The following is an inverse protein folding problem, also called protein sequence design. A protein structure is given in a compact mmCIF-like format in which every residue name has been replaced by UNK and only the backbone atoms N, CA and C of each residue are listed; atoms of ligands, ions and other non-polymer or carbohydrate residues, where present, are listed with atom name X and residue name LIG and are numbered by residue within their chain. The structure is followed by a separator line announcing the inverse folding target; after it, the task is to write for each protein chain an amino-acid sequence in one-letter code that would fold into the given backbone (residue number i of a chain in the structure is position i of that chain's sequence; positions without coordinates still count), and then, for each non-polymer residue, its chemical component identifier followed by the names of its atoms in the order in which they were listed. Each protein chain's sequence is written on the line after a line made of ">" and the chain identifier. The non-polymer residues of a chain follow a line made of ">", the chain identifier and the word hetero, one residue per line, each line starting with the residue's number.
data_IF_472391696895
#
_entry.id   IF_472391696895
#
_cell.length_a   1.000
_cell.length_b   1.000
_cell.length_c   1.000
_cell.angle_alpha   90.00
_cell.angle_beta   90.00
_cell.angle_gamma   90.00
#
_symmetry.space_group_name_H-M   'P 1'
#
loop_
_entity.id
_entity.type
_entity.pdbx_description
1 polymer ?
#
# COMPACT_ATOMS: atom_id res chain seq x y z
N UNK A 1 -21.03 -23.86 -19.66
CA UNK A 1 -20.55 -22.64 -19.19
C UNK A 1 -19.09 -22.51 -19.79
N UNK A 2 -19.08 -20.82 -20.80
CA UNK A 2 -18.30 -20.35 -21.44
C UNK A 2 -17.82 -19.68 -20.07
N UNK A 3 -16.82 -19.96 -19.31
CA UNK A 3 -15.99 -19.28 -18.47
C UNK A 3 -15.71 -17.67 -19.14
N UNK A 4 -16.09 -16.57 -18.53
CA UNK A 4 -15.93 -15.46 -18.94
C UNK A 4 -13.94 -15.02 -18.61
N UNK A 5 -13.48 -14.45 -19.88
CA UNK A 5 -12.26 -13.84 -19.51
C UNK A 5 -12.10 -12.92 -18.21
N UNK A 6 -11.42 -13.24 -17.34
CA UNK A 6 -10.62 -12.78 -16.06
C UNK A 6 -10.90 -11.55 -16.49
N UNK A 7 -11.08 -10.81 -15.67
CA UNK A 7 -10.84 -8.66 -14.87
C UNK A 7 -9.15 -9.59 -14.65
N UNK A 8 -8.09 -8.26 -15.81
CA UNK A 8 -6.86 -7.93 -15.17
C UNK A 8 -6.55 -7.19 -14.39
N UNK A 9 -6.46 -7.10 -13.21
CA UNK A 9 -6.31 -5.90 -12.41
C UNK A 9 -4.84 -5.72 -12.10
N UNK A 10 -3.99 -4.97 -11.93
CA UNK A 10 -2.64 -4.41 -12.04
C UNK A 10 -2.65 -3.93 -10.65
N UNK A 11 -1.67 -4.16 -9.50
CA UNK A 11 -0.70 -4.01 -8.30
C UNK A 11 0.15 -3.36 -8.53
N UNK A 12 0.19 -2.29 -7.85
CA UNK A 12 1.57 -1.35 -7.57
C UNK A 12 1.84 -1.02 -6.30
N UNK A 13 2.79 -0.62 -5.88
CA UNK A 13 3.39 -0.08 -4.47
C UNK A 13 2.99 -1.56 -3.63
N UNK A 14 3.46 -2.35 -3.85
CA UNK A 14 3.66 -3.35 -2.94
C UNK A 14 2.32 -3.55 -2.15
N UNK A 15 1.61 -3.70 -3.18
CA UNK A 15 -0.11 -3.69 -2.87
C UNK A 15 -0.46 -5.24 -2.41
N UNK A 16 0.02 -6.28 -2.99
CA UNK A 16 -0.33 -7.79 -2.82
C UNK A 16 -0.28 -8.21 -1.38
N UNK A 17 -1.15 -8.02 -0.64
CA UNK A 17 -0.67 -8.03 0.97
C UNK A 17 -2.50 -8.72 1.55
N UNK A 18 -2.70 -8.85 2.50
CA UNK A 18 -3.93 -9.80 3.46
C UNK A 18 -5.05 -8.69 3.11
N UNK A 19 -5.27 -7.46 2.96
CA UNK A 19 -6.48 -6.78 2.86
C UNK A 19 -6.86 -7.22 1.63
N UNK A 20 -6.14 -7.35 0.53
CA UNK A 20 -7.35 -7.59 -0.74
C UNK A 20 -7.56 -9.15 -0.39
N UNK A 21 -7.56 -10.01 0.42
CA UNK A 21 -8.03 -11.69 0.27
C UNK A 21 -9.87 -11.26 1.03
N UNK A 22 -10.11 -10.46 1.36
CA UNK A 22 -11.69 -10.30 2.02
C UNK A 22 -12.64 -9.64 0.50
N UNK A 23 -12.04 -8.23 -0.09
CA UNK A 23 -13.11 -7.86 -1.03
C UNK A 23 -12.88 -9.31 -2.35
N UNK A 24 -11.78 -10.04 -2.34
CA UNK A 24 -11.13 -10.87 -2.94
C UNK A 24 -12.66 -12.11 -2.93
N UNK A 25 -12.41 -12.58 -1.83
CA UNK A 25 -13.39 -13.23 -1.90
C UNK A 25 -14.83 -13.44 -1.93
N UNK A 26 -15.17 -12.38 -1.05
CA UNK A 26 -16.48 -11.41 -1.44
C UNK A 26 -17.13 -11.64 -2.41
N UNK A 27 -15.47 -11.03 -3.98
CA UNK A 27 -16.51 -10.85 -5.34
C UNK A 27 -16.67 -12.29 -6.21
N UNK A 28 -15.91 -12.95 -5.33
CA UNK A 28 -15.69 -14.94 -5.85
C UNK A 28 -16.51 -15.00 -5.68
N UNK A 29 -17.04 -15.07 -4.42
CA UNK A 29 -19.03 -15.50 -3.56
C UNK A 29 -19.67 -15.16 -4.33
N UNK A 30 -19.78 -13.63 -4.74
CA UNK A 30 -21.25 -13.00 -5.68
C UNK A 30 -21.15 -13.07 -7.09
N UNK A 31 -19.95 -13.11 -7.73
CA UNK A 31 -19.59 -13.14 -9.14
C UNK A 31 -18.82 -13.99 -9.40
N UNK A 32 -19.12 -15.37 -9.40
CA UNK A 32 -18.53 -16.23 -9.59
C UNK A 32 -18.09 -16.61 -11.51
N UNK A 33 -18.88 -16.02 -12.11
CA UNK A 33 -18.50 -16.13 -13.62
C UNK A 33 -18.16 -14.72 -14.02
N UNK A 34 -17.51 -13.49 -13.09
CA UNK A 34 -16.44 -12.67 -13.24
C UNK A 34 -14.92 -13.11 -12.42
N UNK A 35 -14.36 -13.92 -13.38
CA UNK A 35 -13.21 -14.12 -12.21
C UNK A 35 -12.12 -12.45 -12.22
N UNK A 36 -11.05 -12.66 -11.37
CA UNK A 36 -10.43 -12.17 -10.92
C UNK A 36 -8.93 -12.37 -11.15
N UNK A 37 -8.21 -12.11 -11.89
CA UNK A 37 -6.72 -12.12 -11.97
C UNK A 37 -5.51 -10.87 -11.42
N UNK A 38 -4.98 -11.18 -10.36
CA UNK A 38 -3.92 -10.18 -9.97
C UNK A 38 -2.54 -10.20 -10.87
N UNK A 39 -2.42 -9.37 -10.68
CA UNK A 39 -1.01 -8.69 -11.84
C UNK A 39 0.34 -7.63 -11.04
N UNK A 40 0.97 -8.35 -10.38
CA UNK A 40 1.95 -7.10 -9.64
C UNK A 40 2.56 -6.27 -11.10
N UNK A 41 2.95 -5.14 -10.92
CA UNK A 41 3.09 -4.31 -11.86
C UNK A 41 4.13 -2.93 -11.17
N UNK A 42 4.91 -2.28 -12.14
CA UNK A 42 5.34 -1.04 -11.64
C UNK A 42 4.35 0.51 -12.19
N UNK A 43 3.95 1.21 -11.15
CA UNK A 43 3.32 2.25 -11.80
C UNK A 43 3.28 2.78 -12.87
N UNK A 44 4.38 3.20 -13.75
CA UNK A 44 4.31 3.25 -15.25
C UNK A 44 4.12 2.16 -16.49
N UNK A 45 4.21 1.10 -15.79
CA UNK A 45 3.63 -0.52 -16.69
C UNK A 45 2.25 -0.63 -16.39
N UNK A 46 1.66 -0.25 -14.98
CA UNK A 46 0.07 -0.43 -14.85
C UNK A 46 -0.79 0.81 -15.43
N UNK A 47 -0.15 2.22 -15.51
CA UNK A 47 -0.83 3.15 -16.67
C UNK A 47 -0.57 2.65 -17.92
N UNK A 48 0.76 2.59 -18.26
CA UNK A 48 0.55 1.88 -19.83
C UNK A 48 -0.11 0.88 -20.31
N UNK A 49 -0.50 -0.20 -19.37
CA UNK A 49 -1.34 -1.40 -19.49
C UNK A 49 -3.01 -1.37 -19.44
N UNK A 50 -3.27 0.17 -18.93
CA UNK A 50 -4.24 0.35 -18.67
C UNK A 50 -4.81 1.50 -19.34
N UNK A 51 -3.82 2.31 -20.21
CA UNK A 51 -4.56 2.82 -21.34
C UNK A 51 -4.11 1.58 -22.38
N UNK A 52 -3.45 1.08 -22.76
CA UNK A 52 -3.71 -0.10 -23.93
C UNK A 52 -4.56 -1.03 -23.75
N UNK A 53 -5.60 -1.49 -22.70
CA UNK A 53 -6.18 -1.74 -22.40
C UNK A 53 -5.99 -3.35 -21.86
N UNK A 54 -4.74 -3.69 -21.47
CA UNK A 54 -4.10 -4.86 -21.18
C UNK A 54 -4.47 -5.09 -19.43
N UNK A 55 -5.11 -4.45 -18.68
CA UNK A 55 -5.38 -4.25 -17.57
C UNK A 55 -7.16 -3.31 -17.54
N UNK A 56 -7.51 -3.59 -16.83
CA UNK A 56 -9.53 -3.47 -17.18
C UNK A 56 -8.99 -2.69 -15.72
N UNK A 57 -8.57 -2.23 -14.49
CA UNK A 57 -8.60 -1.52 -13.42
C UNK A 57 -6.85 -1.72 -12.93
N UNK A 58 -6.75 -1.23 -11.73
CA UNK A 58 -5.41 -1.15 -11.55
C UNK A 58 -5.25 -0.53 -10.08
N UNK A 59 -4.51 -0.78 -9.01
CA UNK A 59 -4.95 -0.38 -7.36
C UNK A 59 -2.94 -0.10 -7.46
N UNK A 60 -3.21 1.29 -6.37
CA UNK A 60 -1.67 2.54 -6.41
C UNK A 60 -2.02 2.96 -5.14
N UNK A 61 -1.03 3.54 -4.60
CA UNK A 61 -0.66 4.67 -4.07
C UNK A 61 -0.48 5.91 -4.34
N UNK A 62 -0.61 5.64 -5.51
CA UNK A 62 -0.69 7.36 -6.49
C UNK A 62 -1.84 8.21 -6.37
N UNK A 63 -1.77 9.34 -6.24
CA UNK A 63 -3.24 10.20 -6.98
C UNK A 63 -3.01 10.49 -8.14
N UNK A 64 -1.88 10.82 -8.37
CA UNK A 64 -1.57 11.12 -9.81
C UNK A 64 -1.54 10.33 -11.02
N UNK A 65 -2.19 9.85 -11.44
CA UNK A 65 -2.09 9.55 -13.62
C UNK A 65 -2.01 9.99 -14.54
N UNK A 66 -2.09 9.70 -15.73
CA UNK A 66 -2.17 9.93 -17.17
C UNK A 66 -3.16 10.27 -16.87
N UNK A 67 -3.71 11.17 -18.39
CA UNK A 67 -5.23 11.49 -18.95
C UNK A 67 -5.89 10.65 -19.65
N UNK A 68 -6.66 10.25 -19.37
CA UNK A 68 -7.71 9.44 -19.99
C UNK A 68 -7.52 8.02 -18.58
N UNK A 69 -7.03 7.66 -17.48
CA UNK A 69 -7.26 7.32 -15.88
C UNK A 69 -8.19 8.19 -15.39
N UNK A 70 -9.00 7.49 -14.74
CA UNK A 70 -9.72 8.19 -13.89
C UNK A 70 -9.04 7.25 -12.31
N UNK A 71 -9.35 8.04 -11.15
CA UNK A 71 -8.67 7.76 -10.01
C UNK A 71 -9.75 8.13 -9.21
N UNK A 72 -10.06 7.28 -8.09
CA UNK A 72 -10.90 6.97 -7.11
C UNK A 72 -10.27 6.14 -5.79
N UNK A 73 -10.51 7.36 -4.46
CA UNK A 73 -9.68 6.42 -3.52
C UNK A 73 -10.75 5.02 -3.15
N UNK A 74 -9.99 4.17 -2.48
CA UNK A 74 -10.78 3.03 -1.99
C UNK A 74 -10.60 2.80 -0.99
N UNK A 75 -9.38 3.03 -0.28
CA UNK A 75 -9.16 3.34 1.23
C UNK A 75 -8.04 3.64 1.91
N UNK A 76 -8.29 4.09 3.30
CA UNK A 76 -7.27 4.35 4.13
C UNK A 76 -6.19 3.40 5.03
N UNK A 77 -5.28 3.60 5.16
CA UNK A 77 -4.72 2.79 6.44
C UNK A 77 -4.09 3.82 7.35
N UNK A 78 -4.37 3.76 8.44
CA UNK A 78 -3.84 4.84 9.40
C UNK A 78 -1.96 3.75 9.71
N UNK A 79 -1.11 4.79 9.24
CA UNK A 79 0.21 4.30 10.06
C UNK A 79 0.67 4.48 11.44
N UNK A 80 1.86 3.92 11.39
CA UNK A 80 2.82 3.19 12.13
C UNK A 80 4.13 3.30 12.58
N UNK A 81 4.66 3.62 13.45
CA UNK A 81 6.44 3.48 13.52
C UNK A 81 6.62 1.57 13.11
N UNK A 82 7.01 1.28 12.61
CA UNK A 82 7.98 -0.03 12.62
C UNK A 82 9.00 0.25 13.13
N UNK A 83 8.96 -1.08 14.52
CA UNK A 83 10.18 -1.38 15.30
C UNK A 83 10.74 -2.71 15.51
N UNK A 84 11.78 -2.76 15.84
CA UNK A 84 12.21 -4.18 16.22
C UNK A 84 11.95 -4.44 17.53
N UNK A 85 11.41 -5.77 17.89
CA UNK A 85 10.84 -6.14 19.45
C UNK A 85 11.85 -6.01 20.58
N UNK A 86 13.19 -5.24 20.32
CA UNK A 86 13.82 -4.90 21.53
C UNK A 86 14.58 -3.34 21.05
N UNK A 87 13.65 -2.14 20.23
CA UNK A 87 14.03 -1.10 20.45
C UNK A 87 13.84 -0.24 21.33
N UNK A 88 14.87 0.78 21.89
CA UNK A 88 14.35 1.78 23.08
C UNK A 88 12.97 2.64 22.64
N UNK A 89 12.79 2.36 21.67
CA UNK A 89 11.35 3.51 21.32
C UNK A 89 10.22 2.31 21.75
N UNK A 90 10.35 1.48 22.33
CA UNK A 90 9.23 0.46 23.08
C UNK A 90 9.05 0.94 24.68
N UNK A 91 9.91 1.57 24.89
CA UNK A 91 9.54 2.38 26.27
C UNK A 91 8.43 3.27 26.49
N UNK A 92 8.24 3.67 25.08
CA UNK A 92 6.95 5.01 24.94
C UNK A 92 5.85 4.03 24.61
N UNK A 93 4.32 4.43 24.82
CA UNK A 93 3.42 4.17 24.50
C UNK A 93 2.72 4.61 22.71
N UNK A 94 3.26 5.83 22.85
CA UNK A 94 3.14 6.11 21.69
C UNK A 94 4.99 7.04 21.16
N UNK A 95 5.04 7.38 19.82
CA UNK A 95 6.28 8.35 19.14
C UNK A 95 6.14 9.06 18.55
N UNK A 96 7.12 9.95 18.90
CA UNK A 96 6.68 11.40 17.51
C UNK A 96 7.77 11.25 16.42
N UNK A 97 7.25 11.85 15.17
CA UNK A 97 8.42 11.74 14.19
C UNK A 97 9.42 12.29 14.55
N UNK A 98 9.50 12.97 15.13
CA UNK A 98 11.09 13.58 15.67
C UNK A 98 11.75 12.88 16.59
N UNK A 99 10.96 11.76 16.95
CA UNK A 99 11.71 10.60 17.81
C UNK A 99 12.28 9.49 16.99
N UNK A 100 11.73 9.27 16.17
CA UNK A 100 11.67 8.62 15.60
C UNK A 100 12.98 8.79 14.47
N UNK A 101 12.95 10.01 14.02
CA UNK A 101 13.72 10.76 13.10
C UNK A 101 15.46 10.46 13.77
N UNK A 102 15.76 10.44 15.18
CA UNK A 102 16.90 9.92 16.09
C UNK A 102 17.74 8.66 15.62
N UNK A 103 16.63 7.96 14.88
CA UNK A 103 16.90 6.41 14.41
C UNK A 103 16.82 6.50 13.18
N UNK A 104 18.11 5.76 12.53
CA UNK A 104 18.29 5.07 11.21
C UNK A 104 16.77 4.96 10.63
N UNK A 105 16.62 5.23 9.15
CA UNK A 105 15.33 5.15 9.17
C UNK A 105 15.78 3.85 7.78
N UNK A 106 14.19 2.95 7.23
CA UNK A 106 14.36 2.14 6.36
C UNK A 106 13.19 2.21 5.13
N UNK A 107 13.35 2.79 4.20
CA UNK A 107 11.94 3.04 3.24
C UNK A 107 12.19 2.32 2.03
N UNK A 108 11.40 1.86 1.29
CA UNK A 108 11.02 1.45 0.39
C UNK A 108 11.82 2.10 -1.15
N UNK A 109 12.51 1.09 -2.03
CA UNK A 109 12.78 1.81 -3.13
C UNK A 109 11.79 2.48 -4.39
N UNK A 110 11.89 3.86 -4.54
CA UNK A 110 11.05 4.61 -4.85
C UNK A 110 10.64 4.94 -6.90
N UNK A 111 11.80 3.78 -6.98
CA UNK A 111 10.97 3.45 -8.20
C UNK A 111 10.22 1.89 -8.60
N UNK A 112 10.23 1.74 -7.62
CA UNK A 112 9.03 0.18 -7.43
C UNK A 112 7.71 0.79 -6.47
N UNK A 113 7.96 1.62 -5.79
CA UNK A 113 6.71 1.28 -4.73
C UNK A 113 6.70 3.56 -4.89
N UNK A 114 6.47 4.18 -5.79
CA UNK A 114 6.39 5.50 -6.36
C UNK A 114 5.48 6.03 -5.29
N UNK A 115 3.96 5.66 -5.33
CA UNK A 115 3.08 6.24 -4.39
C UNK A 115 3.32 5.89 -3.19
N UNK A 116 3.66 4.69 -2.81
CA UNK A 116 3.88 4.57 -1.11
C UNK A 116 5.04 5.80 -0.98
N UNK A 117 6.00 6.06 -1.71
CA UNK A 117 6.71 6.91 -1.31
C UNK A 117 6.66 8.48 -1.36
N UNK A 118 6.03 8.91 -2.01
CA UNK A 118 5.68 10.12 -2.44
C UNK A 118 4.77 10.43 -1.24
N UNK A 119 3.89 9.19 -0.60
CA UNK A 119 2.84 10.06 0.40
C UNK A 119 3.54 9.72 1.84
N UNK A 120 4.35 9.00 2.40
CA UNK A 120 5.48 9.14 3.35
C UNK A 120 6.35 10.41 3.26
N UNK A 121 6.86 10.57 1.98
CA UNK A 121 7.92 11.73 1.98
C UNK A 121 7.01 12.95 2.03
N UNK A 122 5.79 13.25 1.57
CA UNK A 122 5.08 14.63 1.72
C UNK A 122 4.55 14.32 3.46
N UNK A 123 4.26 13.49 4.01
CA UNK A 123 3.79 13.40 5.64
C UNK A 123 4.98 13.76 6.53
N UNK A 124 6.24 13.29 6.00
CA UNK A 124 7.49 13.97 6.43
C UNK A 124 7.46 15.54 6.33
N UNK A 125 7.34 15.75 4.97
CA UNK A 125 7.70 17.27 4.66
C UNK A 125 6.99 18.09 5.57
N UNK A 126 5.60 17.88 5.66
CA UNK A 126 4.41 18.63 6.36
C UNK A 126 4.79 18.61 7.81
N UNK A 127 5.52 17.34 8.55
CA UNK A 127 5.86 17.54 9.75
C UNK A 127 7.18 18.24 10.14
N UNK A 128 8.00 18.42 9.03
CA UNK A 128 9.34 19.00 9.36
C UNK A 128 10.15 18.20 9.80
N UNK A 129 10.06 16.67 9.48
CA UNK A 129 11.12 15.86 9.67
C UNK A 129 11.63 15.38 8.40
N UNK A 130 13.21 15.20 8.96
CA UNK A 130 14.05 14.92 8.26
C UNK A 130 14.59 13.63 8.43
N UNK A 131 14.93 12.26 8.06
CA UNK A 131 15.70 10.91 8.54
C UNK A 131 17.10 10.72 8.55
N UNK A 132 17.63 11.17 9.14
CA UNK A 132 19.08 11.03 9.49
C UNK A 132 19.90 10.54 8.56
N UNK A 133 19.56 9.04 8.58
CA UNK A 133 20.00 8.05 7.41
C UNK A 133 19.08 7.11 7.19
N UNK A 134 19.42 6.93 6.00
CA UNK A 134 17.92 5.71 5.16
C UNK A 134 18.32 5.17 4.36
N UNK A 135 18.08 3.89 4.70
CA UNK A 135 18.65 2.58 4.21
C UNK A 135 17.54 1.97 3.02
N UNK A 136 17.04 1.53 1.56
CA UNK A 136 16.49 1.37 0.70
C UNK A 136 15.99 0.03 0.92
N UNK A 137 15.25 -0.70 0.81
CA UNK A 137 14.48 -1.73 0.44
C UNK A 137 13.41 -2.00 -0.81
N UNK A 138 13.78 -3.26 -1.67
CA UNK A 138 12.98 -3.55 -2.85
C UNK A 138 11.59 -3.90 -2.70
N UNK A 139 11.58 -4.56 -1.43
CA UNK A 139 10.19 -4.79 -0.74
C UNK A 139 9.39 -4.53 0.29
N UNK A 140 8.44 -4.84 0.54
CA UNK A 140 7.66 -4.73 1.92
C UNK A 140 8.54 -5.86 2.89
N UNK A 141 8.41 -6.76 2.39
CA UNK A 141 9.08 -7.97 3.19
C UNK A 141 10.55 -7.81 3.67
N UNK A 142 11.29 -7.20 2.81
CA UNK A 142 13.04 -6.89 2.87
C UNK A 142 12.90 -5.65 3.95
N UNK A 143 11.75 -5.02 3.82
CA UNK A 143 11.51 -3.55 5.06
C UNK A 143 11.39 -4.14 6.54
N UNK A 144 10.52 -5.19 6.52
CA UNK A 144 10.33 -5.82 7.68
C UNK A 144 11.14 -6.87 8.23
N UNK A 145 12.25 -7.11 7.57
CA UNK A 145 12.84 -8.23 7.66
C UNK A 145 14.34 -7.29 8.38
N UNK A 146 14.62 -6.08 7.52
CA UNK A 146 15.67 -5.20 8.27
C UNK A 146 15.23 -4.55 9.64
N UNK A 147 14.04 -4.32 10.15
CA UNK A 147 13.27 -3.35 10.91
C UNK A 147 13.74 -4.32 12.01
N UNK A 148 12.98 -6.03 11.77
CA UNK A 148 12.97 -7.47 12.57
C UNK A 148 14.72 -7.08 13.31
N UNK A 149 15.21 -7.33 12.37
CA UNK A 149 17.17 -7.16 12.85
C UNK A 149 17.47 -5.87 13.28
N UNK A 150 17.07 -4.79 13.61
CA UNK A 150 17.12 -3.70 13.92
C UNK A 150 17.83 -2.68 13.41
N UNK A 151 17.80 -2.94 12.00
CA UNK A 151 18.90 -2.04 10.92
C UNK A 151 18.14 -0.85 11.10
N UNK A 152 16.70 -0.53 11.49
CA UNK A 152 16.17 1.53 11.82
C UNK A 152 15.13 0.85 11.88
N UNK A 153 14.25 1.69 11.59
CA UNK A 153 12.57 1.83 11.60
C UNK A 153 12.13 2.49 10.95
N UNK A 154 10.73 2.44 10.63
CA UNK A 154 10.16 2.76 9.02
C UNK A 154 8.49 2.87 9.41
N UNK A 155 7.69 4.27 8.50
CA UNK A 155 6.40 4.23 8.78
C UNK A 155 6.17 2.96 7.82
N UNK A 156 4.51 2.44 8.27
CA UNK A 156 3.79 1.65 7.90
C UNK A 156 2.43 1.30 8.14
N UNK A 157 1.43 1.28 7.48
CA UNK A 157 0.07 1.02 7.88
C UNK A 157 0.18 -0.74 8.83
N UNK A 158 -0.65 0.19 10.01
CA UNK A 158 -0.50 -0.56 11.21
C UNK A 158 -0.78 -1.90 11.13
N UNK A 159 -1.77 -2.32 10.23
CA UNK A 159 -2.44 -3.49 9.60
C UNK A 159 -1.76 -4.55 9.49
N UNK A 160 -0.82 -3.77 8.24
CA UNK A 160 0.91 -4.72 7.69
C UNK A 160 1.54 -4.95 8.72
N UNK A 161 2.08 -4.10 10.09
CA UNK A 161 3.51 -4.13 10.61
C UNK A 161 2.49 -5.30 11.72
N UNK A 162 1.27 -5.41 11.62
CA UNK A 162 0.92 -6.32 12.74
C UNK A 162 0.96 -7.97 12.41
N UNK A 163 1.16 -8.08 10.99
CA UNK A 163 0.79 -9.94 10.02
C UNK A 163 2.87 -9.68 10.25
N UNK A 164 3.52 -8.91 10.77
CA UNK A 164 5.06 -8.89 10.79
C UNK A 164 5.52 -9.34 12.13
N UNK A 165 4.08 -9.36 12.99
CA UNK A 165 4.37 -9.82 14.28
C UNK A 165 5.45 -10.64 15.02
N UNK A 166 5.28 -11.90 14.56
CA UNK A 166 5.95 -12.95 14.18
C UNK A 166 7.11 -13.04 14.04
N UNK A 167 7.85 -11.96 13.65
CA UNK A 167 8.89 -11.94 12.86
C UNK A 167 9.82 -11.04 14.32
N UNK A 168 9.13 -10.45 14.85
CA UNK A 168 10.18 -9.53 15.99
C UNK A 168 9.90 -8.13 15.66
N UNK A 169 8.60 -7.77 14.96
CA UNK A 169 8.54 -6.22 14.34
C UNK A 169 7.39 -6.21 15.39
N UNK A 170 7.29 -4.89 15.81
CA UNK A 170 6.17 -3.80 16.89
C UNK A 170 5.91 -2.21 16.14
N UNK A 171 4.76 -2.82 16.57
CA UNK A 171 4.20 -1.06 15.96
C UNK A 171 4.55 -0.09 17.13
N UNK A 172 4.22 1.07 17.17
CA UNK A 172 4.21 2.38 17.86
C UNK A 172 3.34 3.34 17.36
N UNK A 173 2.26 3.50 18.35
CA UNK A 173 1.23 4.33 17.60
C UNK A 173 2.09 5.78 17.46
N UNK A 174 1.75 7.03 16.63
CA UNK A 174 2.47 8.09 16.30
C UNK A 174 1.86 9.59 17.16
N UNK A 175 2.46 9.89 17.88
CA UNK A 175 2.01 11.19 18.02
C UNK A 175 0.77 12.46 17.50
N UNK A 176 1.17 12.65 16.54
CA UNK A 176 0.99 13.39 15.27
C UNK A 176 -0.74 13.14 14.93
N UNK A 177 -0.90 11.70 15.44
CA UNK A 177 -2.38 11.17 15.19
C UNK A 177 -2.51 10.42 14.09
N UNK A 178 -4.09 10.07 13.63
CA UNK A 178 -3.82 9.36 12.63
C UNK A 178 -3.50 9.53 11.26
N UNK A 179 -2.33 9.27 10.78
CA UNK A 179 -1.35 9.81 9.28
C UNK A 179 -2.10 9.09 8.71
N UNK A 180 -2.67 8.58 8.04
CA UNK A 180 -3.15 8.01 6.76
C UNK A 180 -2.48 7.98 5.06
N UNK A 181 -2.30 6.65 4.92
CA UNK A 181 -1.78 6.05 3.44
C UNK A 181 -3.17 5.64 2.39
N UNK A 182 -3.34 6.61 1.69
CA UNK A 182 -3.92 6.37 0.46
C UNK A 182 -4.29 5.24 -0.18
N UNK A 183 -5.04 4.27 -0.59
CA UNK A 183 -5.00 3.56 -1.70
C UNK A 183 -6.37 3.86 -2.69
N UNK A 184 -5.92 3.79 -4.17
CA UNK A 184 -6.55 4.35 -4.98
C UNK A 184 -7.22 3.37 -6.16
N UNK A 185 -8.18 2.78 -6.87
CA UNK A 185 -8.81 2.37 -7.62
C UNK A 185 -8.25 3.41 -9.16
N UNK A 186 -7.79 2.66 -9.81
CA UNK A 186 -7.53 3.33 -11.38
C UNK A 186 -8.34 2.44 -12.51
N UNK A 187 -9.44 3.19 -13.17
CA UNK A 187 -9.68 2.63 -14.60
C UNK A 187 -10.01 3.56 -15.98
N UNK A 188 -9.45 3.38 -16.58
CA UNK A 188 -9.87 4.06 -18.07
C UNK A 188 -10.92 4.63 -17.85
N UNK A 189 -11.62 6.10 -18.45
CA UNK A 189 -12.75 6.80 -18.23
C UNK A 189 -13.82 6.00 -19.32
N UNK A 190 -13.20 5.20 -19.96
CA UNK A 190 -14.18 4.91 -21.64
C UNK A 190 -14.36 3.31 -21.20
N UNK A 191 -13.84 2.68 -20.40
CA UNK A 191 -13.68 1.73 -19.88
C UNK A 191 -15.21 0.83 -19.37
N UNK A 192 -16.25 0.24 -19.95
CA UNK A 192 -17.35 -0.60 -19.26
C UNK A 192 -17.33 -0.76 -18.03
N UNK A 193 -17.51 -0.20 -16.92
CA UNK A 193 -17.16 -0.50 -15.63
C UNK A 193 -18.60 -1.61 -15.39
N UNK A 194 -19.63 -1.95 -16.05
CA UNK A 194 -20.66 -3.04 -15.36
C UNK A 194 -19.90 -4.23 -14.64
N UNK A 195 -18.85 -4.79 -14.89
CA UNK A 195 -17.92 -5.89 -14.85
C UNK A 195 -16.67 -5.32 -13.35
N UNK A 196 -16.38 -4.28 -13.41
CA UNK A 196 -15.70 -3.35 -12.47
C UNK A 196 -16.03 -3.09 -11.47
N UNK A 197 -17.37 -2.44 -11.86
CA UNK A 197 -18.51 -1.73 -10.46
C UNK A 197 -18.15 -2.92 -8.75
N UNK A 198 -19.01 -4.12 -9.13
CA UNK A 198 -18.77 -5.00 -8.35
C UNK A 198 -17.61 -4.98 -7.43
N UNK A 199 -16.27 -5.51 -7.93
CA UNK A 199 -15.26 -5.29 -7.68
C UNK A 199 -14.73 -4.05 -6.30
N UNK A 200 -14.97 -3.16 -7.43
CA UNK A 200 -14.74 -1.36 -6.74
C UNK A 200 -15.81 -1.44 -5.38
N UNK A 201 -17.00 -1.88 -5.31
CA UNK A 201 -17.77 -1.97 -4.30
C UNK A 201 -17.11 -3.13 -3.32
N UNK A 202 -16.65 -4.00 -3.80
CA UNK A 202 -16.18 -5.16 -2.49
C UNK A 202 -14.92 -4.65 -1.80
N UNK A 203 -14.04 -3.70 -2.96
CA UNK A 203 -12.95 -3.37 -1.75
C UNK A 203 -13.27 -2.37 -0.89
N UNK A 204 -14.43 -0.93 -1.36
CA UNK A 204 -15.08 -0.07 0.14
C UNK A 204 -15.36 -0.70 0.85
N UNK A 205 -16.27 -1.49 0.42
CA UNK A 205 -17.08 -2.06 2.28
C UNK A 205 -15.91 -2.97 2.93
N UNK A 206 -14.43 -3.09 2.33
CA UNK A 206 -13.50 -3.53 2.98
C UNK A 206 -12.91 -2.47 3.64
N UNK A 207 -13.14 -1.25 3.77
CA UNK A 207 -12.35 0.00 3.80
C UNK A 207 -12.72 0.26 5.53
#
# INVERSE_FOLDING_TARGET
>A
MIASDPLNIALSDCLAYPRLSVPMAEHRRRHPDNPIRLHEQRLEDQHRGLLAGAFEAGLCQSPAAPEGIEVRPVWRDALALAVSAHHPLLAFASVSLEQAADHPWIALDGRDCVGYCGQIDSLLTVAGVVPSAVTTATSFGLMMTLVAAGYGVCLAPAARIEGHRALGVVQRPLQEGALMLTTYFLSRRDTDSTRLEPFFQALQASA
#
